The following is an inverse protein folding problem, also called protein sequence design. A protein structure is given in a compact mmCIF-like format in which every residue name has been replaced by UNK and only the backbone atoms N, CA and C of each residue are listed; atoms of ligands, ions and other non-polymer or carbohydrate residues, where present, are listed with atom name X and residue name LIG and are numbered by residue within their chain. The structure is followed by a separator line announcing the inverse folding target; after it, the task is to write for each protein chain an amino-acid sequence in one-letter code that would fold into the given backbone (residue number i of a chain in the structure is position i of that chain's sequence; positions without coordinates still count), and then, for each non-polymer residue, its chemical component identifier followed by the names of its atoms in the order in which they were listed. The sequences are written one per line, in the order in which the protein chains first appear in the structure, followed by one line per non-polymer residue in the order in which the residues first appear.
data_IF_662118166330
#
_entry.id   IF_662118166330
#
_cell.length_a   1.000
_cell.length_b   1.000
_cell.length_c   1.000
_cell.angle_alpha   90.00
_cell.angle_beta   90.00
_cell.angle_gamma   90.00
#
_symmetry.space_group_name_H-M   'P 1'
#
loop_
_entity.id
_entity.type
_entity.pdbx_description
1 polymer ?
#
# COMPACT_ATOMS: atom_id res chain seq x y z
N UNK A 1 -8.94 -0.69 -21.00
CA UNK A 1 -8.43 -1.88 -19.93
C UNK A 1 -8.88 -1.23 -18.56
N UNK A 2 -10.35 -1.97 -18.04
CA UNK A 2 -10.77 -1.66 -16.35
C UNK A 2 -9.64 -1.72 -15.49
N UNK A 3 -8.93 -1.08 -14.25
CA UNK A 3 -8.11 -1.23 -13.45
C UNK A 3 -8.63 -2.88 -13.28
N UNK A 4 -7.55 -4.01 -12.33
CA UNK A 4 -7.65 -4.75 -11.63
C UNK A 4 -8.27 -4.06 -10.41
N UNK A 5 -9.69 -4.45 -10.03
CA UNK A 5 -10.53 -3.76 -8.56
C UNK A 5 -9.55 -4.73 -7.62
N UNK A 6 -8.40 -3.76 -6.95
CA UNK A 6 -7.88 -3.96 -5.71
C UNK A 6 -9.27 -4.21 -4.77
N UNK A 7 -8.91 -5.59 -4.35
CA UNK A 7 -9.61 -5.93 -2.67
C UNK A 7 -9.66 -5.03 -2.01
N UNK A 8 -10.70 -4.97 -0.90
CA UNK A 8 -10.35 -4.16 0.26
C UNK A 8 -9.50 -4.97 1.35
N UNK A 9 -8.59 -3.35 1.57
CA UNK A 9 -7.19 -3.72 2.41
C UNK A 9 -7.80 -5.19 3.56
N UNK A 10 -6.88 -6.01 3.69
CA UNK A 10 -7.17 -6.58 5.02
C UNK A 10 -7.22 -6.17 6.50
N UNK A 11 -8.55 -6.54 6.86
CA UNK A 11 -8.35 -5.92 8.49
C UNK A 11 -6.73 -5.56 9.24
N UNK A 12 -6.59 -4.46 10.05
CA UNK A 12 -5.34 -4.31 10.56
C UNK A 12 -4.05 -4.03 9.34
N UNK A 13 -3.97 -4.50 8.35
CA UNK A 13 -2.95 -4.05 7.11
C UNK A 13 -2.21 -2.57 7.43
N UNK A 14 -1.54 -2.34 6.97
CA UNK A 14 -1.10 -0.97 6.87
C UNK A 14 -1.76 -0.09 5.80
N UNK A 15 -1.95 -0.28 4.85
CA UNK A 15 -3.30 0.35 4.51
C UNK A 15 -4.17 0.20 4.61
N UNK A 16 -4.99 -0.33 5.30
CA UNK A 16 -6.38 0.00 6.05
C UNK A 16 -6.31 0.93 6.63
N UNK A 17 -5.04 1.19 7.89
CA UNK A 17 -5.22 2.91 8.96
C UNK A 17 -4.81 3.63 7.75
N UNK A 18 -3.82 3.53 6.94
CA UNK A 18 -3.12 4.52 6.20
C UNK A 18 -4.93 5.39 5.32
N UNK A 19 -5.48 4.28 4.92
CA UNK A 19 -6.99 4.74 4.19
C UNK A 19 -7.82 5.98 4.97
N UNK A 20 -7.93 5.89 6.19
CA UNK A 20 -8.52 6.67 7.51
C UNK A 20 -7.99 8.14 7.71
N UNK A 21 -6.75 8.25 6.98
CA UNK A 21 -5.61 9.35 6.94
C UNK A 21 -7.14 10.70 6.34
N UNK A 22 -6.99 11.69 6.89
CA UNK A 22 -8.14 13.10 6.40
C UNK A 22 -7.14 13.11 4.84
N UNK A 23 -6.31 13.19 4.30
CA UNK A 23 -5.66 13.47 3.51
C UNK A 23 -6.38 12.10 2.33
N UNK A 24 -6.91 12.23 1.04
CA UNK A 24 -6.60 10.87 -0.11
C UNK A 24 -4.97 10.67 -0.40
N UNK A 25 -4.50 11.42 -0.50
CA UNK A 25 -2.97 11.19 -1.23
C UNK A 25 -2.12 11.84 -0.64
N UNK A 26 -1.09 11.27 0.48
CA UNK A 26 -0.13 11.98 1.46
C UNK A 26 1.35 11.04 1.15
N UNK A 27 2.45 11.59 1.83
CA UNK A 27 3.20 11.06 1.86
C UNK A 27 4.04 11.65 3.04
N UNK A 28 4.90 10.59 3.93
CA UNK A 28 5.24 10.70 4.96
C UNK A 28 6.89 10.42 5.51
N UNK A 29 8.19 10.67 6.02
CA UNK A 29 8.80 9.66 6.21
C UNK A 29 8.38 8.63 7.55
N UNK A 30 9.03 7.54 7.13
CA UNK A 30 8.74 6.47 8.28
C UNK A 30 9.18 6.23 9.71
N UNK A 31 10.38 7.20 9.49
CA UNK A 31 10.95 7.95 11.00
C UNK A 31 9.83 8.23 11.87
N UNK A 32 8.89 8.85 11.46
CA UNK A 32 7.71 9.94 12.08
C UNK A 32 7.08 9.04 12.94
N UNK A 33 6.84 7.61 12.01
CA UNK A 33 6.07 6.40 13.05
C UNK A 33 5.94 6.56 14.69
N UNK A 34 7.40 6.89 15.26
CA UNK A 34 7.62 6.39 16.26
C UNK A 34 7.16 4.84 16.80
N UNK A 35 5.97 5.08 18.20
CA UNK A 35 5.63 3.96 18.75
C UNK A 35 4.24 3.07 17.67
N UNK A 36 4.06 3.81 16.79
CA UNK A 36 2.65 3.41 15.84
C UNK A 36 4.03 2.29 14.55
N UNK A 37 4.78 2.25 14.07
CA UNK A 37 6.17 1.36 13.68
C UNK A 37 5.91 0.14 14.21
N UNK A 38 4.96 -0.77 14.03
CA UNK A 38 4.54 -2.22 14.60
C UNK A 38 4.54 -3.09 13.68
N UNK A 39 4.90 -4.03 13.38
CA UNK A 39 5.37 -5.20 11.90
C UNK A 39 3.54 -5.04 12.10
N UNK A 40 3.01 -5.10 10.66
CA UNK A 40 1.79 -5.81 10.38
C UNK A 40 1.90 -5.77 9.22
N UNK A 41 0.61 -6.51 8.58
CA UNK A 41 0.26 -6.87 6.87
C UNK A 41 0.67 -5.78 6.56
N UNK A 42 1.31 -5.69 5.18
CA UNK A 42 1.71 -4.78 4.13
C UNK A 42 1.04 -5.69 2.66
N UNK A 43 0.33 -4.83 1.72
CA UNK A 43 -0.21 -6.06 0.67
C UNK A 43 0.44 -5.65 -0.21
N UNK A 44 0.81 -6.50 -0.87
CA UNK A 44 2.73 -7.28 -1.85
C UNK A 44 1.23 -7.28 -3.21
N UNK A 45 2.00 -6.60 -4.13
CA UNK A 45 0.99 -6.90 -5.63
C UNK A 45 1.99 -6.82 -6.83
N UNK A 46 2.00 -7.82 -8.03
CA UNK A 46 3.10 -7.61 -9.38
C UNK A 46 4.03 -8.70 -8.83
N UNK A 47 3.65 -9.16 -7.87
CA UNK A 47 5.23 -10.56 -7.55
C UNK A 47 5.10 -11.69 -8.20
N UNK A 48 3.65 -11.96 -8.54
CA UNK A 48 3.25 -13.19 -9.43
C UNK A 48 2.91 -12.72 -10.48
N UNK A 49 2.51 -13.71 -11.36
CA UNK A 49 1.71 -14.05 -12.82
C UNK A 49 0.60 -14.81 -11.89
N UNK A 50 -0.46 -13.65 -12.01
CA UNK A 50 -1.90 -13.95 -11.69
C UNK A 50 -2.47 -12.83 -10.33
N UNK A 51 -1.13 -11.85 -9.99
CA UNK A 51 -1.78 -11.10 -8.50
C UNK A 51 -2.88 -11.49 -8.02
N UNK A 52 -2.36 -12.78 -7.19
CA UNK A 52 -2.86 -13.01 -5.64
C UNK A 52 -2.77 -11.92 -4.64
N UNK A 53 -2.84 -11.65 -3.91
CA UNK A 53 -3.01 -10.73 -2.91
C UNK A 53 -1.69 -11.49 -2.09
N UNK A 54 -0.96 -10.89 -1.70
CA UNK A 54 0.43 -11.13 -0.83
C UNK A 54 0.19 -9.95 0.37
N UNK A 55 0.68 -11.05 1.39
CA UNK A 55 0.71 -9.87 2.61
C UNK A 55 1.68 -10.37 3.37
N UNK A 56 2.96 -9.47 3.77
CA UNK A 56 4.07 -9.69 4.38
C UNK A 56 3.67 -9.31 5.88
N UNK A 57 4.11 -9.55 7.00
CA UNK A 57 3.62 -8.89 8.13
C UNK A 57 5.28 -7.91 8.35
N UNK A 58 5.24 -6.55 8.43
CA UNK A 58 6.60 -5.88 8.26
C UNK A 58 6.20 -4.59 9.03
N UNK A 59 7.44 -4.12 9.66
CA UNK A 59 7.39 -2.55 9.95
C UNK A 59 7.35 -1.47 8.63
N UNK A 60 7.23 -0.76 8.58
CA UNK A 60 6.65 0.49 7.46
C UNK A 60 8.19 0.87 7.43
N UNK A 61 9.17 1.26 8.11
CA UNK A 61 10.46 1.62 8.57
C UNK A 61 11.47 0.65 8.17
N UNK A 62 11.04 -0.30 8.28
CA UNK A 62 12.11 -1.95 8.20
C UNK A 62 12.43 -1.99 6.26
N UNK A 63 11.61 -1.53 5.95
CA UNK A 63 11.04 -1.59 4.36
C UNK A 63 11.42 -0.21 3.91
N UNK A 64 11.12 0.69 4.31
CA UNK A 64 10.88 1.77 3.24
C UNK A 64 11.40 2.96 4.62
N UNK A 65 12.00 4.07 3.60
CA UNK A 65 12.47 5.37 4.63
C UNK A 65 11.49 6.43 4.11
N UNK A 66 11.07 6.02 3.32
CA UNK A 66 9.44 7.33 3.34
C UNK A 66 8.06 6.81 2.23
N UNK A 67 7.22 7.17 2.22
CA UNK A 67 5.91 6.22 1.95
C UNK A 67 5.12 7.12 1.84
N UNK A 68 4.81 7.36 -0.03
CA UNK A 68 3.86 7.32 -0.67
C UNK A 68 2.80 7.07 -0.87
N UNK A 69 1.26 7.52 -0.15
CA UNK A 69 -0.02 6.98 0.02
C UNK A 69 -0.68 7.22 -1.13
N UNK A 70 -1.31 6.68 -1.80
CA UNK A 70 -2.61 6.64 -2.64
C UNK A 70 -3.71 5.92 -2.26
N UNK A 71 -4.97 6.93 -2.08
CA UNK A 71 -6.30 6.04 -1.80
C UNK A 71 -6.76 5.33 -2.68
N UNK A 72 -6.64 6.00 -3.81
CA UNK A 72 -7.46 5.44 -5.24
C UNK A 72 -6.33 5.26 -6.46
N UNK A 73 -6.27 4.20 -7.25
CA UNK A 73 -5.61 3.98 -7.95
C UNK A 73 -6.12 3.69 -9.41
N UNK A 74 -5.73 3.98 -10.63
CA UNK A 74 -6.20 3.38 -11.46
C UNK A 74 -5.31 2.44 -12.41
N UNK A 75 -5.81 1.90 -13.45
CA UNK A 75 -4.73 0.68 -14.32
C UNK A 75 -4.04 1.55 -14.85
N UNK A 76 -3.29 1.45 -15.34
CA UNK A 76 -2.17 2.36 -16.20
C UNK A 76 -2.44 2.14 -17.60
N UNK A 77 -2.41 3.16 -18.53
CA UNK A 77 -2.38 3.50 -19.68
C UNK A 77 -0.83 2.82 -20.43
N UNK A 78 -1.10 2.06 -21.07
CA UNK A 78 -0.18 1.05 -22.03
C UNK A 78 0.00 2.17 -23.28
N UNK A 79 1.20 2.84 -23.69
CA UNK A 79 1.61 3.40 -24.78
C UNK A 79 1.97 2.40 -25.94
N UNK A 80 0.70 2.37 -26.49
CA UNK A 80 0.72 1.04 -27.54
C UNK A 80 2.36 1.85 -28.93
N UNK A 81 3.01 1.47 -28.77
CA UNK A 81 4.50 1.70 -29.72
C UNK A 81 4.34 0.88 -31.04
#
# INVERSE_FOLDING_TARGET
MAAYPLPQPKAGAWEASLAYANSPNFYFLTKQLGALDQPRPLRLTGQTVGSTNFYADMKLSAAFDAVLFLRQTTAATLLLH
#
